data_IF_787886760254
#
_entry.id   IF_787886760254
#
_cell.length_a   1.000
_cell.length_b   1.000
_cell.length_c   1.000
_cell.angle_alpha   90.00
_cell.angle_beta   90.00
_cell.angle_gamma   90.00
#
_symmetry.space_group_name_H-M   'P 1'
#
loop_
_entity.id
_entity.type
_entity.pdbx_description
1 polymer ?
#
# COMPACT_ATOMS: atom_id res chain seq x y z
N UNK A 1 3.40 13.92 1.88
CA UNK A 1 1.70 13.69 1.81
C UNK A 1 1.23 12.66 1.58
N UNK A 2 0.73 11.80 2.23
CA UNK A 2 0.15 10.61 2.39
C UNK A 2 -1.05 10.62 1.09
N UNK A 3 -0.91 10.28 0.24
CA UNK A 3 -2.24 9.91 -0.53
C UNK A 3 -2.82 8.81 -0.66
N UNK A 4 -4.34 8.79 -0.06
CA UNK A 4 -5.03 7.88 -0.28
C UNK A 4 -5.03 6.21 -1.28
N UNK A 5 -4.90 5.08 -0.67
CA UNK A 5 -4.37 3.87 -1.30
C UNK A 5 -5.61 3.32 -2.28
N UNK A 6 -6.81 4.28 -2.68
CA UNK A 6 -8.17 3.88 -2.70
C UNK A 6 -7.72 3.05 -4.18
N UNK A 7 -8.77 1.76 -3.68
CA UNK A 7 -8.87 0.67 -5.09
C UNK A 7 -7.14 0.25 -5.19
N UNK A 8 -5.99 0.33 -4.14
CA UNK A 8 -4.85 -0.42 -5.02
C UNK A 8 -4.66 -1.43 -4.15
N UNK A 9 -5.68 -1.98 -2.68
CA UNK A 9 -5.71 -3.06 -1.74
C UNK A 9 -6.72 -3.23 -1.71
N UNK A 10 -7.60 -4.25 -1.51
CA UNK A 10 -8.99 -4.12 -0.19
C UNK A 10 -9.13 -4.78 1.03
N UNK A 11 -7.79 -5.20 1.45
CA UNK A 11 -7.45 -5.16 2.99
C UNK A 11 -5.99 -5.26 2.91
N UNK A 12 -5.85 -4.89 4.64
CA UNK A 12 -4.98 -5.09 5.42
C UNK A 12 -5.19 -5.05 6.46
N UNK A 13 -4.13 -6.20 7.21
CA UNK A 13 -3.92 -6.96 8.46
C UNK A 13 -2.32 -6.78 9.03
N UNK A 14 -2.66 -7.16 10.25
CA UNK A 14 -1.24 -6.93 11.19
C UNK A 14 -1.32 -8.12 11.83
N UNK A 15 -0.71 -9.04 11.74
CA UNK A 15 -0.26 -10.15 12.30
C UNK A 15 0.84 -10.59 13.07
N UNK A 16 1.31 -11.38 13.79
CA UNK A 16 2.38 -11.80 14.52
C UNK A 16 3.12 -12.85 13.29
N UNK A 17 3.99 -13.04 12.87
CA UNK A 17 5.02 -14.45 12.21
C UNK A 17 5.69 -14.82 13.10
N UNK A 18 6.04 -16.52 13.37
CA UNK A 18 7.24 -16.74 13.83
C UNK A 18 7.99 -17.49 13.22
N UNK A 19 9.52 -17.42 12.38
CA UNK A 19 10.73 -18.15 11.38
C UNK A 19 11.21 -19.15 12.57
N UNK A 20 11.33 -20.46 11.67
CA UNK A 20 12.09 -21.53 12.08
C UNK A 20 13.63 -21.44 13.19
N UNK A 21 14.06 -20.04 13.55
CA UNK A 21 15.02 -19.90 14.54
C UNK A 21 14.42 -19.01 15.56
N UNK A 22 12.99 -19.13 16.04
CA UNK A 22 12.81 -18.55 16.96
C UNK A 22 12.85 -16.75 17.10
N UNK A 23 12.44 -16.27 15.81
CA UNK A 23 12.14 -14.95 15.70
C UNK A 23 11.50 -14.94 15.43
N UNK A 24 10.73 -13.62 16.54
CA UNK A 24 9.42 -13.67 16.17
C UNK A 24 9.67 -12.12 15.12
N UNK A 25 8.16 -11.93 14.38
CA UNK A 25 8.60 -10.85 13.74
C UNK A 25 7.09 -10.36 13.61
N UNK A 26 6.49 -8.56 13.16
CA UNK A 26 5.19 -8.56 12.72
C UNK A 26 4.84 -8.33 11.41
N UNK A 27 3.86 -8.76 10.95
CA UNK A 27 3.74 -8.89 9.55
C UNK A 27 2.36 -8.07 9.31
N UNK A 28 2.86 -6.85 8.19
CA UNK A 28 1.83 -6.11 7.37
C UNK A 28 1.50 -7.35 6.44
N UNK A 29 0.27 -7.76 6.10
CA UNK A 29 -0.19 -8.69 5.00
C UNK A 29 -1.38 -7.66 4.37
N UNK A 30 -1.34 -7.40 3.08
CA UNK A 30 -2.07 -6.69 2.14
C UNK A 30 -2.80 -7.84 1.14
N UNK A 31 -3.82 -7.73 1.27
CA UNK A 31 -4.89 -8.47 0.45
C UNK A 31 -5.46 -7.94 -1.08
N UNK A 32 -5.38 -8.75 -2.38
CA UNK A 32 -6.30 -8.17 -3.41
C UNK A 32 -5.65 -6.86 -3.53
N UNK A 33 -4.29 -6.67 -3.36
CA UNK A 33 -3.33 -5.64 -4.35
C UNK A 33 -2.87 -5.94 -6.09
N UNK A 34 -3.66 -4.83 -6.36
CA UNK A 34 -3.81 -4.63 -8.11
C UNK A 34 -1.91 -5.14 -8.35
N UNK A 35 -1.65 -6.29 -9.34
CA UNK A 35 -0.62 -6.52 -9.86
C UNK A 35 0.72 -4.98 -9.81
N UNK A 36 -0.43 -4.63 -10.84
CA UNK A 36 0.72 -3.33 -11.45
C UNK A 36 1.43 -2.47 -9.75
N UNK A 37 0.34 -2.31 -9.09
CA UNK A 37 0.80 -2.02 -7.86
C UNK A 37 1.43 -2.19 -6.81
N UNK A 38 1.46 -3.98 -6.63
CA UNK A 38 2.16 -4.77 -5.46
C UNK A 38 3.09 -3.80 -4.93
N UNK A 39 4.50 -3.63 -6.18
CA UNK A 39 6.03 -3.43 -5.57
C UNK A 39 6.04 -2.10 -5.07
N UNK A 40 5.30 -1.28 -5.85
CA UNK A 40 5.29 -0.24 -5.39
C UNK A 40 4.35 0.25 -3.93
N UNK A 41 3.50 -0.14 -3.75
CA UNK A 41 3.27 -0.45 -1.90
C UNK A 41 3.80 -0.73 -0.96
N UNK A 42 4.15 -1.86 -1.19
CA UNK A 42 5.20 -2.50 -0.15
C UNK A 42 6.47 -1.54 0.08
N UNK A 43 7.38 -1.31 -1.30
CA UNK A 43 8.23 -0.31 -1.22
C UNK A 43 7.62 0.79 -0.28
N UNK A 44 6.42 1.52 -0.76
CA UNK A 44 6.26 2.72 0.12
C UNK A 44 6.26 2.49 1.76
N UNK A 45 5.40 1.32 1.88
CA UNK A 45 5.14 0.84 3.16
C UNK A 45 6.83 1.10 3.80
N UNK A 46 7.76 -0.08 3.28
CA UNK A 46 9.41 -0.33 3.79
C UNK A 46 9.69 1.14 4.30
N UNK A 47 9.80 1.52 3.14
CA UNK A 47 10.01 3.01 3.16
C UNK A 47 9.66 4.22 4.16
N UNK A 48 8.31 4.45 4.90
CA UNK A 48 7.73 4.55 5.81
C UNK A 48 7.94 4.11 7.23
N UNK A 49 7.95 2.42 7.21
CA UNK A 49 8.39 2.12 8.54
C UNK A 49 10.25 2.73 8.74
N UNK A 50 11.33 2.96 7.59
CA UNK A 50 12.80 3.50 7.88
C UNK A 50 12.34 4.69 8.62
N UNK A 51 11.54 5.48 8.34
CA UNK A 51 11.38 6.68 9.17
C UNK A 51 10.73 6.92 10.48
N UNK A 52 9.84 5.76 10.94
CA UNK A 52 9.46 5.36 12.56
C UNK A 52 10.83 5.41 13.51
N UNK A 53 10.77 5.73 14.52
CA UNK A 53 11.59 5.71 15.39
C UNK A 53 11.23 4.00 16.38
N UNK A 54 10.65 3.83 15.60
CA UNK A 54 9.40 2.14 16.52
C UNK A 54 10.84 0.87 16.52
N UNK A 55 11.16 0.78 17.29
CA UNK A 55 11.91 -0.12 17.62
C UNK A 55 11.01 -1.71 17.47
N UNK A 56 10.26 -1.47 16.66
CA UNK A 56 9.26 -2.99 16.38
C UNK A 56 10.35 -3.48 15.53
N UNK A 57 11.02 -4.77 16.06
CA UNK A 57 11.75 -5.95 15.37
C UNK A 57 11.31 -5.85 13.68
N UNK A 58 11.87 -6.09 12.98
CA UNK A 58 11.41 -6.74 11.64
C UNK A 58 10.21 -6.42 11.29
N UNK A 59 9.39 -5.19 10.86
CA UNK A 59 8.06 -5.43 10.54
C UNK A 59 8.07 -5.94 9.04
N UNK A 60 7.52 -6.72 8.79
CA UNK A 60 7.47 -7.54 7.10
C UNK A 60 6.82 -7.36 6.95
N UNK A 61 6.69 -6.93 5.11
CA UNK A 61 5.27 -6.70 4.36
C UNK A 61 4.85 -7.71 3.22
N UNK A 62 4.03 -8.15 3.20
CA UNK A 62 4.14 -9.11 2.23
C UNK A 62 2.64 -9.03 1.49
N UNK A 63 2.32 -9.70 0.33
CA UNK A 63 0.97 -9.20 -0.55
C UNK A 63 0.53 -10.77 -0.61
N UNK A 64 -1.05 -10.76 -0.48
CA UNK A 64 -1.59 -12.40 -0.61
C UNK A 64 -2.45 -12.27 -1.66
N UNK A 65 -3.08 -13.49 -2.15
CA UNK A 65 -4.11 -13.56 -2.90
C UNK A 65 -5.25 -14.19 -2.13
N UNK A 66 -6.48 -14.04 -2.39
CA UNK A 66 -7.73 -14.25 -1.75
C UNK A 66 -7.58 -15.31 -1.92
N UNK A 67 -7.04 -16.11 -2.59
CA UNK A 67 -7.54 -18.21 -2.59
C UNK A 67 -6.20 -18.14 -1.96
N UNK A 68 -5.78 -17.55 -1.34
CA UNK A 68 -4.53 -18.16 -0.62
C UNK A 68 -4.78 -18.76 1.08
N UNK A 69 -4.33 -19.99 1.07
CA UNK A 69 -5.19 -20.48 2.40
C UNK A 69 -4.75 -19.80 3.58
N UNK A 70 -3.51 -19.26 3.50
CA UNK A 70 -3.40 -18.64 4.95
C UNK A 70 -3.75 -16.71 5.27
N UNK A 71 -4.84 -16.45 4.10
CA UNK A 71 -5.82 -15.48 3.88
C UNK A 71 -7.07 -15.65 4.90
N UNK A 72 -7.18 -17.32 5.08
CA UNK A 72 -8.02 -17.34 6.04
C UNK A 72 -7.56 -17.61 7.59
N UNK A 73 -6.68 -18.05 7.29
CA UNK A 73 -5.90 -17.62 8.97
C UNK A 73 -5.26 -16.41 9.28
N UNK A 74 -4.95 -15.68 8.62
CA UNK A 74 -4.78 -14.25 8.79
C UNK A 74 -6.32 -13.25 9.57
N UNK A 75 -7.26 -13.65 8.87
CA UNK A 75 -8.57 -12.81 9.22
C UNK A 75 -8.75 -13.27 10.62
N UNK A 76 -8.64 -14.89 10.84
CA UNK A 76 -9.03 -15.08 12.11
C UNK A 76 -7.82 -14.82 13.27
N UNK A 77 -6.94 -14.63 13.35
CA UNK A 77 -5.93 -14.46 14.60
C UNK A 77 -5.32 -12.43 14.08
N UNK A 78 -4.97 -12.20 13.35
CA UNK A 78 -4.71 -11.06 12.89
C UNK A 78 -5.83 -9.36 12.88
N UNK A 79 -5.13 -8.14 13.59
CA UNK A 79 -6.06 -7.48 13.16
C UNK A 79 -6.35 -6.48 12.11
N UNK A 80 -7.29 -6.53 11.60
CA UNK A 80 -8.10 -5.44 10.69
C UNK A 80 -7.50 -4.27 10.75
N UNK A 81 -6.50 -3.67 9.49
CA UNK A 81 -6.45 -2.36 9.63
C UNK A 81 -7.83 -1.47 8.76
N UNK A 82 -8.31 -0.21 9.94
CA UNK A 82 -9.19 0.31 8.76
C UNK A 82 -8.49 1.63 8.47
N UNK A 83 -9.07 1.92 7.25
CA UNK A 83 -8.35 3.23 6.78
C UNK A 83 -10.04 4.01 6.46
N UNK A 84 -9.88 5.55 6.79
CA UNK A 84 -10.75 6.52 6.33
C UNK A 84 -11.43 6.58 5.20
N UNK A 85 -12.68 6.11 4.53
CA UNK A 85 -13.27 6.28 3.16
C UNK A 85 -12.50 7.56 2.91
N UNK A 86 -12.46 7.39 1.35
CA UNK A 86 -11.73 8.30 0.74
C UNK A 86 -12.94 8.46 -0.57
N UNK A 87 -13.63 9.53 -0.21
CA UNK A 87 -14.33 9.72 -1.78
C UNK A 87 -14.02 9.83 -2.50
N UNK A 88 -14.23 9.11 -3.52
CA UNK A 88 -13.93 9.01 -5.07
C UNK A 88 -12.12 10.25 -5.23
N UNK A 89 -11.28 9.32 -5.91
CA UNK A 89 -9.81 10.47 -6.60
C UNK A 89 -10.70 10.69 -7.77
N UNK A 90 -11.33 12.01 -7.77
CA UNK A 90 -11.17 13.10 -8.64
C UNK A 90 -10.69 12.65 -9.47
N UNK A 91 -10.61 11.63 -10.70
CA UNK A 91 -10.00 11.95 -11.55
C UNK A 91 -9.80 13.30 -12.37
N UNK A 92 -8.03 13.71 -12.07
CA UNK A 92 -8.03 15.20 -12.59
C UNK A 92 -7.42 14.63 -14.06
N UNK A 93 -9.41 14.42 -14.61
CA UNK A 93 -8.88 14.93 -16.26
C UNK A 93 -8.65 15.96 -16.22
N UNK A 94 -7.51 15.48 -17.11
CA UNK A 94 -6.42 16.45 -17.71
C UNK A 94 -6.92 17.71 -18.14
N UNK A 95 -6.57 18.97 -17.67
CA UNK A 95 -7.88 19.94 -18.28
C UNK A 95 -6.90 20.76 -19.68
N UNK A 96 -7.79 20.02 -20.34
CA UNK A 96 -6.98 20.45 -21.75
C UNK A 96 -7.28 21.69 -22.23
N UNK A 97 -7.92 22.53 -21.68
CA UNK A 97 -8.70 23.70 -21.87
C UNK A 97 -6.91 24.81 -22.06
N UNK A 98 -6.10 24.75 -22.05
CA UNK A 98 -4.93 25.71 -22.04
C UNK A 98 -3.70 24.71 -22.98
N UNK A 99 -3.66 24.47 -23.89
CA UNK A 99 -2.70 24.20 -24.62
C UNK A 99 -2.10 25.52 -25.96
N UNK A 100 -3.72 26.94 -25.52
CA UNK A 100 -3.12 27.59 -26.44
C UNK A 100 -1.57 28.71 -25.46
N UNK A 101 -1.59 28.70 -24.20
CA UNK A 101 -1.07 28.99 -23.46
C UNK A 101 1.22 28.30 -23.24
N UNK A 102 0.77 27.46 -23.83
CA UNK A 102 1.64 26.44 -23.18
C UNK A 102 3.01 26.38 -24.93
N UNK A 103 2.48 27.45 -25.68
CA UNK A 103 2.96 26.94 -27.50
C UNK A 103 4.52 27.75 -27.00
N UNK A 104 6.11 27.38 -27.25
CA UNK A 104 6.81 27.55 -27.49
C UNK A 104 7.28 28.98 -28.12
N UNK A 105 7.66 30.12 -28.21
CA UNK A 105 7.42 31.42 -29.12
C UNK A 105 8.43 31.02 -30.14
N UNK A 106 7.65 31.32 -31.09
CA UNK A 106 8.65 30.89 -32.62
C UNK A 106 9.43 31.97 -32.50
N UNK A 107 10.78 31.22 -32.48
CA UNK A 107 12.28 31.41 -33.53
C UNK A 107 12.11 32.19 -34.36
N UNK A 108 12.14 32.93 -34.68
CA UNK A 108 11.98 34.16 -35.75
C UNK A 108 13.54 33.63 -36.63
#
# INVERSE_FOLDING_TARGET
KLMPAVGLFDEIWICAAEYNEDESSHLICLMGVQTSAQQAIVKSINEVLSFTDIDLGNIDVAHFSYDDEVCTKIREIGIKLQFPEVSEVKNAARDVKNKAALQPPKLR
#
